data_IF_481148161922
#
_entry.id   IF_481148161922
#
_cell.length_a   1.000
_cell.length_b   1.000
_cell.length_c   1.000
_cell.angle_alpha   90.00
_cell.angle_beta   90.00
_cell.angle_gamma   90.00
#
_symmetry.space_group_name_H-M   'P 1'
#
loop_
_entity.id
_entity.type
_entity.pdbx_description
1 polymer ?
#
# COMPACT_ATOMS: atom_id res chain seq x y z
N UNK A 1 20.70 -36.09 -45.24
CA UNK A 1 20.31 -36.89 -44.44
C UNK A 1 21.02 -36.90 -43.09
N UNK A 2 21.21 -35.75 -42.90
CA UNK A 2 21.73 -35.08 -41.38
C UNK A 2 20.39 -34.03 -40.45
N UNK A 3 19.90 -33.83 -41.11
CA UNK A 3 18.40 -32.45 -40.70
C UNK A 3 17.36 -33.11 -40.00
N UNK A 4 16.65 -34.57 -40.78
CA UNK A 4 15.90 -35.16 -39.62
C UNK A 4 16.12 -35.73 -38.96
N UNK A 5 16.95 -35.89 -38.52
CA UNK A 5 17.79 -36.56 -36.78
C UNK A 5 17.42 -34.83 -35.98
N UNK A 6 17.83 -33.69 -35.83
CA UNK A 6 17.65 -32.93 -35.25
C UNK A 6 16.16 -32.18 -35.16
N UNK A 7 14.77 -32.70 -36.10
CA UNK A 7 13.91 -31.62 -35.87
C UNK A 7 12.92 -33.17 -35.12
N UNK A 8 13.28 -34.21 -35.26
CA UNK A 8 12.83 -35.57 -34.33
C UNK A 8 13.09 -34.81 -32.67
N UNK A 9 14.21 -34.94 -32.29
CA UNK A 9 14.99 -34.86 -30.89
C UNK A 9 14.05 -33.24 -30.35
N UNK A 10 14.23 -32.52 -31.44
CA UNK A 10 13.46 -31.21 -30.89
C UNK A 10 12.03 -31.49 -30.35
N UNK A 11 11.66 -31.90 -31.28
CA UNK A 11 10.02 -32.40 -31.23
C UNK A 11 10.09 -33.29 -29.92
N UNK A 12 10.76 -34.31 -30.03
CA UNK A 12 10.57 -35.07 -28.27
C UNK A 12 10.92 -34.26 -27.35
N UNK A 13 11.63 -33.33 -27.29
CA UNK A 13 12.14 -32.25 -26.03
C UNK A 13 10.81 -31.29 -25.56
N UNK A 14 10.08 -30.84 -26.70
CA UNK A 14 8.56 -30.12 -26.98
C UNK A 14 7.28 -30.80 -26.02
N UNK A 15 7.33 -32.34 -26.98
CA UNK A 15 6.43 -32.85 -26.46
C UNK A 15 6.94 -33.26 -24.61
N UNK A 16 7.99 -34.00 -24.33
CA UNK A 16 8.18 -33.91 -22.97
C UNK A 16 8.25 -32.65 -21.92
N UNK A 17 8.02 -31.46 -22.68
CA UNK A 17 7.72 -30.26 -21.96
C UNK A 17 6.38 -30.32 -21.97
N UNK A 18 5.39 -30.78 -22.58
CA UNK A 18 3.82 -30.82 -22.69
C UNK A 18 2.95 -31.89 -22.01
N UNK A 19 4.06 -33.15 -21.76
CA UNK A 19 3.71 -33.85 -20.53
C UNK A 19 3.20 -33.70 -19.39
N UNK A 20 1.78 -33.63 -19.14
CA UNK A 20 1.07 -33.93 -17.54
C UNK A 20 2.02 -32.80 -16.33
N UNK A 21 1.20 -31.36 -16.49
CA UNK A 21 1.16 -30.91 -15.02
C UNK A 21 0.88 -32.28 -14.09
N UNK A 22 0.87 -33.17 -12.96
CA UNK A 22 0.68 -33.72 -12.88
C UNK A 22 -0.55 -33.29 -11.76
N UNK A 23 -1.65 -33.52 -11.64
CA UNK A 23 -2.66 -33.13 -9.93
C UNK A 23 -2.61 -33.99 -9.69
N UNK A 24 -0.79 -33.38 -8.82
CA UNK A 24 -0.51 -34.26 -7.12
C UNK A 24 -1.08 -33.37 -6.64
N UNK A 25 -2.70 -34.40 -5.86
CA UNK A 25 -3.13 -34.36 -4.36
C UNK A 25 -1.64 -34.60 -3.99
N UNK A 26 -0.88 -33.67 -3.47
CA UNK A 26 -0.16 -33.75 -2.47
C UNK A 26 -1.28 -33.40 -1.39
N UNK A 27 -1.43 -34.40 -0.50
CA UNK A 27 -1.74 -33.76 1.15
C UNK A 27 -0.64 -33.39 1.76
N UNK A 28 0.20 -32.25 0.96
CA UNK A 28 1.07 -31.62 2.19
C UNK A 28 0.26 -30.91 3.31
N UNK A 29 0.26 -30.80 4.42
CA UNK A 29 -0.01 -30.17 5.52
C UNK A 29 0.17 -28.43 5.09
N UNK A 30 -0.66 -28.40 4.30
CA UNK A 30 -1.43 -27.09 3.86
C UNK A 30 -0.69 -26.03 5.42
N UNK A 31 0.72 -25.33 5.68
CA UNK A 31 0.90 -24.46 7.06
C UNK A 31 -0.65 -23.52 6.52
N UNK A 32 -1.53 -23.76 7.49
CA UNK A 32 -2.38 -22.89 7.63
C UNK A 32 -1.66 -21.79 7.84
N UNK A 33 -2.22 -20.28 7.05
CA UNK A 33 -1.12 -19.11 7.45
C UNK A 33 -2.09 -19.07 9.14
N UNK A 34 -1.28 -19.30 9.99
CA UNK A 34 -1.77 -19.27 11.20
C UNK A 34 -2.09 -17.48 11.96
N UNK A 35 -3.31 -17.36 11.30
CA UNK A 35 -4.33 -15.77 11.38
C UNK A 35 -4.41 -15.94 13.08
N UNK A 36 -3.87 -15.06 13.94
CA UNK A 36 -3.81 -14.34 15.52
C UNK A 36 -5.72 -14.60 15.26
N UNK A 37 -5.26 -15.04 16.52
CA UNK A 37 -7.13 -15.02 17.05
C UNK A 37 -7.29 -13.60 18.05
N UNK A 38 -7.68 -12.51 16.68
CA UNK A 38 -7.59 -11.10 17.30
C UNK A 38 -8.84 -11.32 18.65
N UNK A 39 -9.71 -11.59 19.04
CA UNK A 39 -10.87 -11.77 20.35
C UNK A 39 -10.38 -12.50 21.25
N UNK A 40 -8.99 -13.13 21.24
CA UNK A 40 -8.48 -13.39 22.85
C UNK A 40 -7.03 -12.75 22.63
N UNK A 41 -6.72 -12.08 22.33
CA UNK A 41 -5.53 -10.71 22.61
C UNK A 41 -5.85 -10.12 23.61
N UNK A 42 -5.04 -10.12 25.02
CA UNK A 42 -4.76 -9.45 25.76
C UNK A 42 -3.77 -8.34 25.90
N UNK A 43 -4.34 -6.73 26.21
CA UNK A 43 -3.42 -6.11 26.00
C UNK A 43 -2.86 -5.30 27.34
N UNK A 44 -1.80 -5.45 27.51
CA UNK A 44 -1.11 -4.68 28.92
C UNK A 44 -1.64 -3.51 29.36
N UNK A 45 -1.35 -3.54 31.21
CA UNK A 45 -2.20 -1.95 31.18
C UNK A 45 -1.13 -1.19 30.70
N UNK A 46 -1.37 0.22 30.22
CA UNK A 46 -0.87 1.01 29.55
C UNK A 46 -0.39 2.06 30.84
N UNK A 47 1.35 2.14 30.91
CA UNK A 47 1.58 3.08 31.61
C UNK A 47 2.55 3.86 30.97
N UNK A 48 1.74 5.21 31.14
CA UNK A 48 1.46 6.87 30.59
C UNK A 48 2.66 7.28 31.70
N UNK A 49 4.25 8.13 31.39
CA UNK A 49 5.17 8.66 31.99
C UNK A 49 4.51 10.19 31.64
N UNK A 50 3.92 10.80 32.25
CA UNK A 50 3.64 12.31 32.07
C UNK A 50 5.39 13.07 32.19
N UNK A 51 5.95 12.88 32.73
CA UNK A 51 7.15 13.40 32.91
C UNK A 51 8.16 13.25 31.25
N UNK A 52 8.01 12.39 30.57
CA UNK A 52 8.18 11.58 29.35
C UNK A 52 8.43 13.35 28.59
N UNK A 53 9.38 13.83 28.00
CA UNK A 53 9.46 14.96 27.19
C UNK A 53 9.11 14.11 25.82
N UNK A 54 8.07 15.01 25.14
CA UNK A 54 7.26 14.77 23.65
C UNK A 54 8.68 14.83 22.96
N UNK A 55 8.72 13.89 21.38
CA UNK A 55 9.33 13.96 20.49
C UNK A 55 8.73 14.54 19.05
N UNK A 56 9.61 15.26 18.68
CA UNK A 56 9.33 15.61 17.08
C UNK A 56 9.45 14.55 16.12
N UNK A 57 8.35 13.70 15.88
CA UNK A 57 8.92 12.66 14.51
C UNK A 57 8.27 13.20 13.29
N UNK A 58 9.39 13.27 12.42
CA UNK A 58 9.80 14.11 11.58
C UNK A 58 8.94 12.69 9.96
N UNK A 59 9.26 11.22 10.35
CA UNK A 59 9.26 10.96 9.19
C UNK A 59 8.33 9.54 10.22
N UNK A 60 7.84 8.18 8.92
CA UNK A 60 6.81 7.18 9.50
C UNK A 60 7.75 6.10 10.37
N UNK A 61 6.67 5.54 11.19
CA UNK A 61 6.80 4.81 11.86
C UNK A 61 7.76 3.42 11.68
N UNK A 62 8.88 2.59 11.77
CA UNK A 62 9.05 1.39 11.26
C UNK A 62 9.22 0.33 11.91
N UNK A 63 8.07 -0.61 11.85
CA UNK A 63 8.30 -1.93 12.60
C UNK A 63 9.44 -2.90 12.31
N UNK A 64 9.96 -2.80 13.69
CA UNK A 64 11.21 -3.87 13.20
C UNK A 64 11.21 -5.15 12.59
N UNK A 65 11.69 -5.97 12.37
CA UNK A 65 11.56 -7.38 11.89
C UNK A 65 11.43 -7.80 13.21
N UNK A 66 10.93 -8.78 13.22
CA UNK A 66 10.64 -9.65 14.15
C UNK A 66 11.33 -10.95 14.66
N UNK A 67 12.37 -11.22 13.40
CA UNK A 67 13.43 -11.82 13.67
C UNK A 67 14.77 -11.30 13.87
N UNK A 68 15.34 -9.90 13.73
CA UNK A 68 16.15 -9.01 14.43
C UNK A 68 15.84 -8.78 15.58
N UNK A 69 15.25 -8.97 16.70
CA UNK A 69 14.29 -8.25 17.76
C UNK A 69 15.06 -8.68 18.65
N UNK A 70 15.91 -10.08 18.27
CA UNK A 70 16.56 -10.52 19.75
C UNK A 70 17.66 -9.82 19.48
N UNK A 71 18.15 -9.21 19.33
CA UNK A 71 19.91 -8.46 19.44
C UNK A 71 19.84 -6.91 19.74
N UNK A 72 18.17 -6.28 19.79
CA UNK A 72 18.25 -4.68 19.90
C UNK A 72 17.36 -4.80 21.32
N UNK A 73 17.89 -4.80 22.52
CA UNK A 73 17.27 -3.98 23.19
C UNK A 73 18.27 -2.39 23.46
N UNK A 74 19.22 -1.97 22.58
CA UNK A 74 19.78 -1.52 23.42
C UNK A 74 20.02 -0.13 21.52
N UNK A 75 19.48 -0.22 20.70
CA UNK A 75 19.40 0.47 20.23
C UNK A 75 18.08 1.57 19.80
N UNK A 76 17.48 1.36 21.24
CA UNK A 76 16.46 2.98 20.89
C UNK A 76 17.24 4.19 21.08
N UNK A 77 18.09 4.31 20.20
CA UNK A 77 19.15 5.49 19.99
C UNK A 77 18.21 6.41 19.00
N UNK A 78 18.06 7.66 19.84
CA UNK A 78 18.20 8.89 19.19
C UNK A 78 16.67 9.73 18.19
N UNK A 79 15.79 10.01 18.82
CA UNK A 79 15.07 10.83 17.78
C UNK A 79 15.18 12.22 18.18
N UNK A 80 16.85 12.50 18.45
CA UNK A 80 16.82 13.80 18.67
C UNK A 80 17.53 14.59 17.18
N UNK A 81 17.41 13.74 16.21
CA UNK A 81 17.88 14.03 14.74
C UNK A 81 17.00 14.41 13.96
N UNK A 82 15.31 13.77 14.63
CA UNK A 82 14.09 13.80 13.48
C UNK A 82 14.09 12.76 12.21
N UNK A 83 14.93 12.01 12.46
CA UNK A 83 14.95 10.72 11.52
C UNK A 83 13.86 9.50 12.13
N UNK A 84 13.51 8.83 11.03
CA UNK A 84 12.69 7.49 10.76
C UNK A 84 12.74 6.71 12.42
N UNK A 85 11.52 6.73 13.14
CA UNK A 85 11.71 5.90 14.70
C UNK A 85 11.14 4.16 14.04
N UNK A 86 12.25 3.61 14.57
CA UNK A 86 12.60 2.36 14.81
C UNK A 86 11.53 1.90 15.88
N UNK A 87 10.24 1.15 15.71
CA UNK A 87 9.22 0.17 17.00
C UNK A 87 9.82 -1.41 16.64
N UNK A 88 9.67 -1.39 17.74
CA UNK A 88 9.89 -3.22 18.63
C UNK A 88 8.54 -3.80 18.15
N UNK A 89 9.01 -4.95 17.88
CA UNK A 89 7.75 -6.10 17.47
C UNK A 89 7.12 -6.61 19.02
N UNK A 90 6.24 -6.35 18.87
CA UNK A 90 5.06 -5.99 20.27
C UNK A 90 4.82 -4.62 20.55
N UNK A 91 5.12 -4.08 19.98
CA UNK A 91 4.58 -2.26 20.49
C UNK A 91 3.73 -1.88 20.13
N UNK A 92 3.06 -1.29 21.19
CA UNK A 92 1.41 -0.65 21.10
C UNK A 92 1.31 0.62 20.81
N UNK A 93 0.52 1.64 20.08
CA UNK A 93 0.46 2.84 19.59
C UNK A 93 -1.10 3.01 19.91
N UNK A 94 -0.96 3.89 20.25
CA UNK A 94 -1.86 4.75 20.84
C UNK A 94 -2.27 6.06 20.51
N UNK A 95 -3.34 6.16 19.69
CA UNK A 95 -3.73 7.66 19.20
C UNK A 95 -4.57 8.58 20.02
N UNK A 96 -4.39 9.72 20.82
CA UNK A 96 -5.12 10.03 22.22
C UNK A 96 -6.24 10.97 21.27
N UNK A 97 -6.88 11.85 21.91
CA UNK A 97 -8.25 12.74 21.53
C UNK A 97 -7.71 14.07 21.54
N UNK A 98 -6.38 13.83 22.06
CA UNK A 98 -5.64 15.35 22.50
C UNK A 98 -4.53 15.33 21.50
N UNK A 99 -4.58 14.54 20.34
CA UNK A 99 -3.55 14.83 19.37
C UNK A 99 -2.45 14.25 19.85
N UNK A 100 -2.23 13.38 20.70
CA UNK A 100 -0.68 12.68 21.10
C UNK A 100 -1.06 11.25 21.04
N UNK A 101 0.37 11.14 20.04
CA UNK A 101 0.26 9.79 19.80
C UNK A 101 1.51 9.12 20.68
N UNK A 102 1.07 8.14 21.53
CA UNK A 102 2.03 7.22 22.70
C UNK A 102 2.55 5.67 21.99
N UNK A 103 3.87 5.71 22.20
CA UNK A 103 3.67 4.10 21.63
C UNK A 103 4.58 3.50 22.60
N UNK A 104 4.07 2.69 23.32
CA UNK A 104 4.76 1.38 24.14
C UNK A 104 5.47 0.29 23.55
N UNK A 105 6.23 -0.18 24.39
CA UNK A 105 6.86 -1.75 24.46
C UNK A 105 5.74 -3.06 24.84
N UNK A 106 5.95 -3.70 24.60
CA UNK A 106 5.02 -5.34 24.48
C UNK A 106 4.30 -5.19 26.00
N UNK A 107 5.28 -5.00 26.64
CA UNK A 107 4.52 -4.81 28.71
C UNK A 107 4.00 -3.77 28.85
N UNK A 108 3.67 -2.65 27.88
CA UNK A 108 2.30 -1.45 28.08
C UNK A 108 3.95 -0.48 28.91
N UNK A 109 4.95 -0.17 28.44
CA UNK A 109 5.71 0.41 29.28
C UNK A 109 5.78 1.48 28.19
N UNK A 110 5.78 3.07 28.53
CA UNK A 110 6.21 4.20 27.65
C UNK A 110 7.60 4.00 26.85
N UNK A 111 7.51 4.24 26.00
CA UNK A 111 8.80 4.21 25.10
C UNK A 111 9.37 5.85 24.65
N UNK A 112 7.84 6.54 23.97
CA UNK A 112 7.68 7.84 23.82
C UNK A 112 6.62 8.34 23.40
N UNK A 113 6.03 9.68 23.19
CA UNK A 113 4.94 10.37 23.13
C UNK A 113 5.50 11.81 22.19
N UNK A 114 4.53 11.48 21.35
CA UNK A 114 4.96 12.91 19.98
C UNK A 114 3.03 13.70 20.01
N UNK A 115 3.62 14.93 20.10
CA UNK A 115 2.30 15.79 19.49
C UNK A 115 1.66 15.83 17.62
N UNK A 116 1.09 15.30 17.46
CA UNK A 116 0.78 14.88 16.02
C UNK A 116 0.54 16.10 15.37
N UNK A 117 0.43 17.20 15.91
CA UNK A 117 0.34 18.83 15.15
C UNK A 117 1.76 18.81 14.75
N UNK A 118 2.87 18.96 15.58
CA UNK A 118 4.08 19.21 15.48
C UNK A 118 5.20 18.30 14.23
N UNK A 119 4.19 16.83 14.58
CA UNK A 119 4.77 16.02 13.42
C UNK A 119 5.67 16.34 12.01
N UNK A 120 6.09 15.39 11.43
CA UNK A 120 6.36 15.53 9.96
C UNK A 120 4.99 15.04 9.07
N UNK A 121 5.03 15.67 7.65
CA UNK A 121 3.63 14.78 6.95
C UNK A 121 4.37 14.11 5.96
N UNK A 122 3.69 12.79 6.11
CA UNK A 122 4.05 12.04 5.31
C UNK A 122 2.79 11.89 3.91
N UNK A 123 3.37 11.52 2.50
CA UNK A 123 2.25 11.79 1.40
C UNK A 123 1.29 9.61 1.93
N UNK A 124 0.70 9.67 1.69
CA UNK A 124 -0.23 8.53 2.02
C UNK A 124 -1.62 8.55 0.68
N UNK A 125 -2.11 7.00 0.61
CA UNK A 125 -3.43 7.31 -0.56
C UNK A 125 -4.18 8.41 -0.28
N UNK A 126 -4.27 8.50 1.33
CA UNK A 126 -5.61 9.34 1.68
C UNK A 126 -5.47 10.75 2.24
N UNK A 127 -4.09 10.98 1.20
CA UNK A 127 -3.44 12.67 1.28
C UNK A 127 -2.56 12.96 2.53
N UNK A 128 -2.15 13.63 2.71
CA UNK A 128 -1.02 14.15 3.51
C UNK A 128 -1.62 13.75 5.02
N UNK A 129 -0.64 12.88 6.31
CA UNK A 129 -0.89 12.53 7.52
C UNK A 129 0.14 12.68 8.21
N UNK A 130 -0.02 13.32 9.36
CA UNK A 130 1.07 12.88 10.43
C UNK A 130 2.10 12.07 10.51
N UNK A 131 3.26 12.10 10.65
CA UNK A 131 3.94 10.81 10.39
C UNK A 131 3.65 10.15 11.05
N UNK A 132 3.26 10.47 12.55
CA UNK A 132 2.89 10.01 13.49
C UNK A 132 1.73 8.41 13.55
N UNK A 133 0.78 8.91 12.48
CA UNK A 133 -0.23 7.70 11.55
C UNK A 133 0.31 7.10 10.37
N UNK A 134 1.63 6.93 10.35
CA UNK A 134 1.68 6.43 8.94
C UNK A 134 3.11 5.31 9.33
N UNK A 135 2.60 4.14 9.25
CA UNK A 135 3.40 2.85 9.61
C UNK A 135 4.05 1.80 8.51
N UNK A 136 5.46 1.72 7.96
CA UNK A 136 5.79 0.71 7.59
C UNK A 136 6.07 -0.72 8.50
N UNK A 137 5.18 -1.94 7.87
CA UNK A 137 5.20 -3.00 8.21
C UNK A 137 5.65 -4.17 8.05
N UNK A 138 6.72 -5.43 8.26
CA UNK A 138 6.70 -5.96 7.28
C UNK A 138 6.61 -6.81 6.33
N UNK A 139 6.95 -7.08 5.59
CA UNK A 139 6.48 -7.68 4.42
C UNK A 139 6.08 -9.43 4.77
N UNK A 140 5.02 -10.10 4.40
CA UNK A 140 4.19 -10.73 5.15
C UNK A 140 3.47 -10.71 6.49
N UNK A 141 3.58 -9.81 6.61
CA UNK A 141 2.59 -9.21 8.20
C UNK A 141 1.19 -9.41 7.90
N UNK A 142 0.08 -10.06 8.73
CA UNK A 142 -1.25 -9.90 8.38
C UNK A 142 -1.99 -8.66 9.68
N UNK A 143 -2.74 -8.09 9.00
CA UNK A 143 -3.37 -6.99 9.34
C UNK A 143 -4.80 -7.22 9.77
N UNK A 144 -5.33 -7.15 10.98
CA UNK A 144 -6.91 -7.22 11.62
C UNK A 144 -7.18 -6.26 12.22
N UNK A 145 -8.30 -5.80 11.90
CA UNK A 145 -9.14 -4.71 12.49
C UNK A 145 -10.43 -4.81 13.00
N UNK A 146 -10.35 -3.91 14.15
CA UNK A 146 -11.78 -4.47 14.97
C UNK A 146 -12.29 -2.54 15.33
N UNK A 147 -12.73 -2.25 14.91
CA UNK A 147 -13.77 -0.98 15.09
C UNK A 147 -12.30 0.43 15.64
N UNK A 148 -11.97 0.06 16.75
CA UNK A 148 -10.55 1.33 16.43
C UNK A 148 -8.78 0.83 16.53
N UNK A 149 -9.57 -0.34 17.11
CA UNK A 149 -7.99 -1.06 17.24
C UNK A 149 -7.75 -2.25 16.12
N UNK A 150 -6.22 -1.60 15.33
CA UNK A 150 -5.62 -2.95 14.09
C UNK A 150 -4.62 -3.23 15.13
N UNK A 151 -4.80 -4.72 14.84
CA UNK A 151 -3.48 -5.71 15.41
C UNK A 151 -2.89 -6.36 13.76
N UNK A 152 -1.41 -6.32 14.44
CA UNK A 152 -0.74 -6.29 13.03
C UNK A 152 0.35 -8.24 13.73
N UNK A 153 0.19 -8.84 12.67
CA UNK A 153 0.91 -10.41 13.59
C UNK A 153 1.97 -10.48 11.86
N UNK A 154 2.83 -11.47 12.40
CA UNK A 154 3.64 -11.69 11.66
C UNK A 154 3.85 -13.46 11.77
N UNK A 155 3.74 -14.26 10.96
CA UNK A 155 3.71 -15.98 11.52
C UNK A 155 3.12 -15.98 13.02
N UNK A 156 1.70 -15.49 12.77
CA UNK A 156 1.07 -15.87 13.62
C UNK A 156 1.50 -14.97 14.75
N UNK A 157 2.28 -14.57 15.53
CA UNK A 157 2.75 -13.58 16.66
C UNK A 157 2.19 -12.04 16.20
N UNK A 158 1.38 -11.74 17.58
CA UNK A 158 1.41 -10.12 17.40
C UNK A 158 2.87 -9.09 17.44
N UNK A 159 2.77 -8.43 16.79
CA UNK A 159 3.97 -7.90 16.41
C UNK A 159 3.47 -6.18 16.75
N UNK A 160 2.09 -5.16 16.49
CA UNK A 160 2.13 -3.94 16.57
C UNK A 160 0.38 -4.29 16.78
N UNK A 161 0.05 -3.58 17.69
CA UNK A 161 -1.28 -2.98 17.94
C UNK A 161 -1.17 -1.51 18.35
N UNK A 162 -2.30 -1.28 17.43
CA UNK A 162 -2.54 0.62 17.22
C UNK A 162 -3.88 0.37 17.56
N UNK A 163 -4.22 1.66 18.73
CA UNK A 163 -5.33 1.44 19.48
C UNK A 163 -5.61 3.25 19.21
N UNK A 164 -7.07 3.59 18.61
CA UNK A 164 -7.43 5.01 17.98
C UNK A 164 -8.69 5.21 19.04
N UNK A 165 -8.24 6.30 19.71
CA UNK A 165 -9.27 7.17 20.50
C UNK A 165 -9.17 8.54 19.75
N UNK A 166 -8.75 8.52 18.96
CA UNK A 166 -9.50 10.28 18.36
C UNK A 166 -10.61 10.38 17.33
N UNK A 167 -11.28 8.98 17.21
CA UNK A 167 -12.46 9.22 16.46
C UNK A 167 -13.79 9.69 17.32
N UNK A 168 -13.40 10.07 18.57
CA UNK A 168 -15.00 10.63 19.38
C UNK A 168 -14.79 12.00 19.03
N UNK A 169 -14.29 12.66 18.44
CA UNK A 169 -13.92 14.36 17.66
C UNK A 169 -14.65 13.99 16.15
N UNK A 170 -16.00 13.76 15.52
CA UNK A 170 -16.18 14.36 15.00
C UNK A 170 -16.34 15.98 14.91
N UNK A 171 -15.41 16.38 14.65
CA UNK A 171 -15.49 17.90 14.91
C UNK A 171 -13.85 18.31 13.84
N UNK A 172 -13.82 18.37 12.88
CA UNK A 172 -12.95 19.65 11.66
C UNK A 172 -11.92 19.60 11.48
N UNK A 173 -11.22 18.82 11.63
CA UNK A 173 -9.75 18.56 11.15
C UNK A 173 -9.59 17.38 9.88
N UNK A 174 -9.80 17.97 8.98
CA UNK A 174 -9.77 17.22 7.69
C UNK A 174 -9.14 15.32 7.99
N UNK A 175 -9.62 14.59 8.55
CA UNK A 175 -10.12 13.30 8.74
C UNK A 175 -10.98 13.29 7.60
N UNK A 176 -10.53 13.00 6.31
CA UNK A 176 -11.29 12.38 4.82
C UNK A 176 -12.10 11.46 5.24
N UNK A 177 -13.26 11.62 5.83
CA UNK A 177 -14.66 10.89 4.75
C UNK A 177 -14.23 11.41 3.53
N UNK A 178 -14.38 10.47 2.75
CA UNK A 178 -14.42 10.37 1.48
C UNK A 178 -15.76 11.23 1.44
N UNK A 179 -15.60 12.46 1.17
CA UNK A 179 -16.38 13.20 0.59
C UNK A 179 -16.73 12.36 -1.05
N UNK A 180 -18.13 12.00 -0.84
CA UNK A 180 -18.43 11.28 -2.43
C UNK A 180 -18.57 12.97 -3.09
N UNK A 181 -17.66 12.49 -4.10
CA UNK A 181 -17.70 13.74 -5.09
C UNK A 181 -18.04 13.26 -6.28
N UNK A 182 -18.97 13.88 -7.44
CA UNK A 182 -18.76 13.63 -8.75
C UNK A 182 -17.88 13.12 -9.24
N UNK A 183 -17.03 14.35 -9.04
CA UNK A 183 -15.44 14.16 -9.68
C UNK A 183 -14.84 13.76 -8.87
N UNK A 184 -14.03 13.11 -9.57
CA UNK A 184 -12.56 12.55 -8.73
C UNK A 184 -11.98 12.97 -7.89
N UNK A 185 -11.30 12.79 -6.69
CA UNK A 185 -10.66 13.37 -5.57
C UNK A 185 -9.60 14.40 -6.33
N UNK A 186 -8.94 15.55 -5.89
CA UNK A 186 -8.09 16.19 -6.36
C UNK A 186 -7.03 15.33 -6.36
N UNK A 187 -6.86 14.88 -5.78
CA UNK A 187 -5.66 13.95 -6.08
C UNK A 187 -4.92 13.23 -6.88
N UNK A 188 -6.15 12.59 -7.45
CA UNK A 188 -6.44 11.79 -8.79
C UNK A 188 -5.80 12.45 -10.25
N UNK A 189 -5.11 12.79 -11.21
CA UNK A 189 -4.92 12.81 -12.20
C UNK A 189 -5.38 12.59 -13.23
N UNK A 190 -5.73 11.21 -13.38
CA UNK A 190 -6.02 10.57 -14.19
C UNK A 190 -6.56 9.27 -14.14
N UNK A 191 -7.70 8.47 -14.79
CA UNK A 191 -7.92 6.94 -14.09
C UNK A 191 -8.52 6.21 -15.20
N UNK A 192 -8.87 5.25 -14.32
CA UNK A 192 -9.86 4.29 -14.17
C UNK A 192 -10.89 3.44 -13.51
N UNK A 193 -12.18 3.59 -13.47
CA UNK A 193 -12.68 2.79 -12.34
C UNK A 193 -14.45 1.96 -12.44
N UNK A 194 -14.26 0.82 -12.03
CA UNK A 194 -15.55 0.28 -12.51
C UNK A 194 -16.59 1.16 -11.84
N UNK A 195 -18.06 0.85 -12.13
CA UNK A 195 -19.41 0.52 -11.23
C UNK A 195 -18.46 -0.76 -10.10
N UNK A 196 -19.65 -0.26 -8.48
CA UNK A 196 -19.61 -1.34 -7.95
C UNK A 196 -19.93 -2.93 -8.43
N UNK A 197 -19.19 -3.87 -8.04
CA UNK A 197 -19.03 -5.39 -8.05
C UNK A 197 -19.52 -6.18 -6.96
N UNK A 198 -20.50 -6.97 -7.12
CA UNK A 198 -20.70 -7.62 -5.78
C UNK A 198 -20.04 -8.51 -4.75
N UNK A 199 -19.21 -9.36 -5.66
CA UNK A 199 -18.32 -10.22 -5.10
C UNK A 199 -16.67 -10.13 -6.09
N UNK A 200 -15.66 -9.72 -5.58
CA UNK A 200 -14.58 -10.41 -5.86
C UNK A 200 -13.34 -11.12 -5.19
N UNK A 201 -13.33 -12.24 -5.79
CA UNK A 201 -12.07 -13.23 -5.23
C UNK A 201 -10.58 -12.70 -5.84
N UNK A 202 -10.49 -11.99 -6.96
CA UNK A 202 -8.83 -11.44 -7.18
C UNK A 202 -9.14 -10.55 -8.33
N UNK A 203 -8.28 -9.45 -8.42
CA UNK A 203 -8.16 -8.59 -9.39
C UNK A 203 -6.16 -8.28 -9.52
N UNK A 204 -6.10 -8.62 -10.59
CA UNK A 204 -4.40 -8.39 -11.39
C UNK A 204 -4.41 -7.48 -12.05
N UNK A 205 -3.73 -6.69 -12.02
CA UNK A 205 -3.50 -6.19 -13.52
C UNK A 205 -1.76 -6.29 -13.96
N UNK A 206 -1.61 -6.02 -14.82
CA UNK A 206 -0.06 -5.97 -15.32
C UNK A 206 0.38 -4.22 -15.64
N UNK A 207 1.43 -3.91 -15.33
CA UNK A 207 1.85 -2.31 -16.17
C UNK A 207 3.37 -2.01 -16.24
N UNK A 208 3.61 -1.46 -16.86
CA UNK A 208 5.03 -0.63 -17.20
C UNK A 208 5.61 0.43 -16.28
N UNK A 209 6.49 0.38 -15.27
CA UNK A 209 7.37 1.63 -14.96
C UNK A 209 7.50 2.69 -16.20
N UNK A 210 6.71 3.63 -15.96
CA UNK A 210 6.69 5.10 -16.63
C UNK A 210 8.58 5.59 -16.82
N UNK A 211 8.38 6.44 -17.29
CA UNK A 211 9.74 7.51 -17.40
C UNK A 211 9.68 8.28 -16.27
N UNK A 212 10.54 8.16 -15.61
CA UNK A 212 10.96 8.93 -14.39
C UNK A 212 10.77 10.62 -14.37
N UNK A 213 9.67 11.27 -13.78
CA UNK A 213 9.77 13.11 -13.79
C UNK A 213 11.59 13.76 -14.23
N UNK A 214 11.08 14.47 -15.05
CA UNK A 214 12.31 15.44 -15.38
C UNK A 214 12.84 16.15 -14.27
N UNK A 215 12.12 16.43 -13.32
CA UNK A 215 12.57 17.38 -12.15
C UNK A 215 11.84 16.91 -10.94
N UNK A 216 12.31 17.18 -9.86
CA UNK A 216 11.62 16.99 -9.02
C UNK A 216 11.53 18.52 -7.90
N UNK A 217 9.69 18.65 -7.94
CA UNK A 217 9.37 20.48 -7.34
C UNK A 217 9.39 19.90 -5.88
N UNK A 218 9.93 21.01 -5.49
CA UNK A 218 10.16 20.99 -3.54
C UNK A 218 9.41 22.77 -3.30
N UNK A 219 8.12 22.23 -2.70
CA UNK A 219 7.54 23.63 -2.06
C UNK A 219 8.40 24.29 -1.79
N UNK A 220 8.79 25.80 -2.12
CA UNK A 220 9.68 26.83 -0.96
C UNK A 220 9.05 27.23 0.20
N UNK A 221 7.33 27.16 0.37
CA UNK A 221 7.07 27.24 1.59
C UNK A 221 6.59 26.12 2.46
N UNK A 222 6.99 25.16 1.93
CA UNK A 222 7.36 23.64 2.81
C UNK A 222 7.71 22.43 2.00
N UNK A 223 9.15 22.54 2.71
CA UNK A 223 10.07 21.30 1.98
C UNK A 223 10.18 20.24 2.24
N UNK A 224 8.52 19.53 3.15
CA UNK A 224 8.20 18.25 3.03
C UNK A 224 6.91 18.04 2.05
N UNK A 225 6.70 18.45 1.21
CA UNK A 225 5.80 18.77 -0.19
C UNK A 225 6.60 19.10 -1.01
N UNK A 226 6.29 17.61 -2.03
CA UNK A 226 6.98 17.56 -3.68
C UNK A 226 6.31 16.84 -4.15
N UNK A 227 6.42 16.93 -5.79
CA UNK A 227 5.91 16.13 -6.99
C UNK A 227 6.26 14.87 -6.49
N UNK A 228 5.30 13.79 -5.62
CA UNK A 228 5.28 12.71 -5.68
C UNK A 228 4.29 12.09 -6.25
N UNK A 229 4.34 11.31 -7.08
CA UNK A 229 3.48 10.51 -8.16
C UNK A 229 3.20 9.42 -7.17
N UNK A 230 2.10 8.50 -7.02
CA UNK A 230 1.50 7.12 -7.58
C UNK A 230 1.14 6.43 -8.47
N UNK A 231 1.63 5.46 -8.88
CA UNK A 231 0.62 4.99 -9.62
C UNK A 231 0.22 3.63 -9.35
N UNK A 232 -1.19 2.72 -9.93
CA UNK A 232 -1.85 1.48 -8.89
C UNK A 232 -2.82 1.48 -9.62
N UNK A 233 -3.34 -0.40 -9.22
CA UNK A 233 -4.48 -1.07 -9.66
C UNK A 233 -4.69 -1.07 -8.35
N UNK A 234 -6.08 -1.08 -7.81
CA UNK A 234 -6.61 -1.32 -6.67
C UNK A 234 -7.93 -1.50 -6.45
N UNK A 235 -8.52 -1.96 -5.09
CA UNK A 235 -9.84 -2.46 -4.95
C UNK A 235 -10.17 -1.76 -3.40
N UNK A 236 -11.15 -0.87 -3.99
CA UNK A 236 -11.90 0.05 -2.93
C UNK A 236 -13.44 -0.14 -2.39
N UNK A 237 -14.32 0.08 -1.52
CA UNK A 237 -15.45 0.44 -1.22
C UNK A 237 -16.41 0.45 -2.07
N UNK A 238 -17.78 0.63 -2.34
CA UNK A 238 -18.84 1.34 -2.83
C UNK A 238 -18.48 3.16 -2.69
N UNK A 239 -18.56 2.82 -1.14
CA UNK A 239 -18.16 4.65 -0.73
C UNK A 239 -17.00 4.98 -0.67
N UNK A 240 -15.98 3.85 -0.69
CA UNK A 240 -14.74 4.60 -0.99
C UNK A 240 -13.71 3.69 0.10
N UNK A 241 -14.50 3.96 1.40
CA UNK A 241 -13.68 4.17 2.63
C UNK A 241 -12.60 3.27 3.28
N UNK A 242 -12.52 2.47 2.61
CA UNK A 242 -11.36 1.43 2.29
C UNK A 242 -10.79 0.95 1.54
N UNK A 243 -9.44 1.16 1.35
CA UNK A 243 -8.59 0.88 -0.21
C UNK A 243 -7.49 0.04 0.23
N UNK A 244 -6.98 -0.92 -0.54
CA UNK A 244 -6.01 -1.80 -0.64
C UNK A 244 -5.65 -1.74 -1.94
N UNK A 245 -4.36 -1.71 -2.13
CA UNK A 245 -3.17 -1.29 -3.76
C UNK A 245 -2.08 -1.67 -3.35
N UNK A 246 -1.39 -2.30 -4.61
CA UNK A 246 0.19 -2.01 -5.22
C UNK A 246 0.45 -1.01 -5.43
N UNK A 247 1.56 -0.38 -5.07
CA UNK A 247 1.59 0.72 -5.95
C UNK A 247 3.00 1.32 -5.93
N UNK A 248 3.36 2.18 -6.91
CA UNK A 248 4.52 2.10 -7.81
C UNK A 248 4.77 3.66 -7.68
N UNK A 249 5.63 3.83 -6.90
CA UNK A 249 5.74 5.91 -5.86
C UNK A 249 6.92 6.23 -6.53
N UNK A 250 6.70 7.17 -7.12
CA UNK A 250 8.15 8.18 -6.98
C UNK A 250 8.02 9.66 -5.95
N UNK A 251 9.47 9.55 -6.10
CA UNK A 251 9.80 10.14 -5.03
C UNK A 251 9.49 10.13 -3.66
N UNK A 252 9.45 8.87 -3.09
CA UNK A 252 9.13 8.54 -2.05
C UNK A 252 10.59 8.08 -1.00
N UNK A 253 10.36 7.62 0.26
CA UNK A 253 11.85 7.23 1.04
C UNK A 253 12.09 5.83 0.42
N UNK A 254 13.49 5.65 -0.06
CA UNK A 254 13.84 4.37 -0.53
C UNK A 254 14.09 3.27 0.59
N UNK A 255 14.99 3.71 1.78
CA UNK A 255 15.21 2.99 3.21
C UNK A 255 14.88 3.74 3.88
N UNK A 256 14.67 3.19 5.44
CA UNK A 256 14.24 3.49 6.70
C UNK A 256 15.73 4.59 6.97
N UNK A 257 16.66 4.48 6.59
CA UNK A 257 18.14 5.07 6.74
C UNK A 257 18.20 6.19 5.85
N UNK A 258 17.46 6.71 5.17
CA UNK A 258 17.58 7.52 4.13
C UNK A 258 16.69 9.03 4.76
N UNK A 259 17.48 9.94 4.40
CA UNK A 259 16.48 11.22 5.78
C UNK A 259 15.62 11.48 4.92
N UNK A 260 15.98 11.76 3.44
CA UNK A 260 15.20 12.20 2.60
C UNK A 260 14.61 11.22 1.50
N UNK A 261 13.52 11.71 0.66
CA UNK A 261 12.92 10.67 -0.22
C UNK A 261 13.96 11.30 -1.27
N UNK A 262 14.44 10.13 -2.27
CA UNK A 262 15.08 10.13 -2.89
C UNK A 262 14.41 10.10 -4.49
N UNK A 263 15.21 10.88 -5.51
CA UNK A 263 14.49 10.70 -6.80
C UNK A 263 14.67 9.30 -8.10
N UNK A 264 13.88 8.57 -7.05
CA UNK A 264 13.89 7.10 -7.61
C UNK A 264 12.24 6.87 -7.14
N UNK A 265 12.15 5.47 -8.15
CA UNK A 265 10.53 4.51 -8.09
C UNK A 265 10.91 3.35 -6.79
N UNK A 266 9.91 3.50 -6.14
CA UNK A 266 9.56 2.56 -5.06
C UNK A 266 8.41 1.87 -5.38
N UNK A 267 8.27 0.15 -4.74
CA UNK A 267 6.85 -0.21 -4.56
C UNK A 267 6.89 -0.34 -3.27
N UNK A 268 5.58 -0.75 -3.04
CA UNK A 268 4.90 -0.57 -1.71
C UNK A 268 3.32 -1.32 -1.92
N UNK A 269 2.70 -1.65 -0.61
CA UNK A 269 1.35 -2.49 -0.95
C UNK A 269 0.75 -1.38 0.52
N UNK A 270 -0.09 -0.53 -0.19
CA UNK A 270 -0.66 -0.01 1.30
C UNK A 270 -2.05 -0.53 1.21
N UNK A 271 -2.68 -0.09 2.62
CA UNK A 271 -3.72 -0.19 3.30
C UNK A 271 -4.63 1.00 3.77
N UNK A 272 -5.74 1.40 3.62
CA UNK A 272 -6.24 2.57 3.98
C UNK A 272 -7.60 2.30 4.81
N UNK A 273 -7.46 2.28 6.36
CA UNK A 273 -8.83 1.69 6.99
C UNK A 273 -9.70 2.56 7.67
N UNK A 274 -11.21 3.03 7.68
CA UNK A 274 -11.71 4.24 8.03
C UNK A 274 -12.11 4.11 9.70
N UNK A 275 -11.69 2.87 10.57
CA UNK A 275 -11.82 2.73 11.76
C UNK A 275 -10.91 2.97 12.09
N UNK A 276 -9.84 3.42 11.46
CA UNK A 276 -8.48 4.42 12.32
C UNK A 276 -7.65 5.53 11.54
N UNK A 277 -6.82 6.43 12.19
CA UNK A 277 -6.48 7.41 11.54
C UNK A 277 -5.22 7.24 10.83
N UNK A 278 -4.65 5.57 11.37
CA UNK A 278 -3.61 5.42 10.51
C UNK A 278 -4.08 4.35 9.06
N UNK A 279 -3.15 4.91 8.70
CA UNK A 279 -2.59 4.39 7.05
C UNK A 279 -1.31 3.28 7.36
N UNK A 280 -1.15 1.86 6.80
CA UNK A 280 -0.07 1.29 6.92
C UNK A 280 0.39 0.60 5.36
N UNK A 281 1.53 0.50 5.25
CA UNK A 281 2.12 0.03 4.15
C UNK A 281 3.11 -0.89 4.39
N UNK A 282 3.63 -2.35 3.73
CA UNK A 282 4.04 -2.95 3.43
C UNK A 282 5.63 -2.14 3.73
N UNK A 283 6.64 -3.37 3.97
CA UNK A 283 8.27 -2.59 3.52
C UNK A 283 8.55 -2.54 2.22
N UNK A 284 9.24 -0.49 2.00
CA UNK A 284 9.29 -0.83 0.21
C UNK A 284 10.50 -1.38 -0.04
N UNK A 285 10.26 -1.61 -1.60
CA UNK A 285 11.32 -2.12 -2.01
C UNK A 285 11.67 -1.07 -3.33
N UNK A 286 12.86 -1.37 -3.25
CA UNK A 286 13.72 -0.39 -4.08
C UNK A 286 14.52 -0.84 -5.17
N UNK A 287 15.31 -0.47 -6.34
CA UNK A 287 15.65 -1.04 -7.50
C UNK A 287 14.72 -0.91 -8.44
N UNK A 288 13.63 -0.40 -8.67
CA UNK A 288 13.26 0.10 -9.74
C UNK A 288 13.35 0.96 -10.98
N UNK A 289 13.18 0.45 -12.18
CA UNK A 289 13.70 1.55 -13.04
C UNK A 289 12.35 1.93 -14.33
N UNK A 290 12.53 2.95 -15.01
CA UNK A 290 11.50 3.31 -16.27
C UNK A 290 11.59 2.10 -17.01
N UNK A 291 10.59 1.37 -17.78
CA UNK A 291 10.76 -0.14 -18.53
C UNK A 291 10.49 -1.60 -17.76
N UNK A 292 10.66 -1.33 -16.29
CA UNK A 292 10.11 -3.01 -15.61
C UNK A 292 8.88 -2.90 -16.05
N UNK A 293 8.65 -4.06 -15.63
CA UNK A 293 6.97 -4.97 -15.33
C UNK A 293 7.00 -5.00 -14.04
N UNK A 294 5.34 -4.39 -13.72
CA UNK A 294 5.38 -4.40 -12.31
C UNK A 294 3.79 -5.73 -13.00
N UNK A 295 3.32 -6.13 -11.44
CA UNK A 295 2.28 -6.51 -11.46
C UNK A 295 1.61 -6.77 -10.20
N UNK A 296 0.34 -5.79 -10.25
CA UNK A 296 -0.06 -5.58 -8.24
C UNK A 296 -1.26 -6.58 -8.71
N UNK A 297 -1.46 -7.66 -7.47
CA UNK A 297 -2.14 -8.63 -7.29
C UNK A 297 -2.94 -8.25 -5.79
N UNK A 298 -4.11 -8.40 -6.00
CA UNK A 298 -5.21 -8.68 -4.99
C UNK A 298 -5.90 -9.83 -5.25
N UNK A 299 -5.35 -10.72 -3.87
CA UNK A 299 -6.21 -12.35 -4.09
C UNK A 299 -6.96 -12.27 -2.40
N UNK A 300 -8.18 -12.31 -2.53
CA UNK A 300 -8.94 -13.22 -1.67
C UNK A 300 -9.19 -14.73 -1.65
N UNK A 301 -8.41 -14.87 -0.48
CA UNK A 301 -8.64 -16.24 0.41
C UNK A 301 -10.09 -16.55 1.03
N UNK A 302 -11.09 -16.94 0.10
CA UNK A 302 -12.21 -17.21 0.47
C UNK A 302 -12.43 -18.24 1.79
N UNK A 303 -11.55 -19.47 1.73
CA UNK A 303 -11.67 -20.17 3.23
C UNK A 303 -11.15 -19.63 4.66
N UNK A 304 -10.55 -18.55 4.44
CA UNK A 304 -9.78 -18.01 5.48
C UNK A 304 -10.36 -16.45 5.85
N UNK A 305 -11.02 -15.95 4.88
CA UNK A 305 -11.60 -14.31 4.74
C UNK A 305 -10.66 -13.38 4.88
N UNK A 306 -9.18 -13.62 3.97
CA UNK A 306 -8.47 -12.47 4.08
C UNK A 306 -7.99 -12.03 2.70
N UNK A 307 -7.54 -11.16 1.93
CA UNK A 307 -6.79 -10.75 0.92
C UNK A 307 -5.14 -10.80 1.52
N UNK A 308 -4.72 -11.18 0.22
CA UNK A 308 -3.36 -11.13 0.16
C UNK A 308 -2.88 -9.61 -0.77
N UNK A 309 -2.12 -8.80 -0.96
CA UNK A 309 -1.90 -7.82 -1.53
C UNK A 309 -0.16 -7.71 -1.78
N UNK A 310 -0.12 -7.94 -3.30
CA UNK A 310 1.12 -7.93 -3.58
C UNK A 310 1.34 -6.61 -5.26
N UNK A 311 2.68 -5.97 -4.36
CA UNK A 311 3.50 -5.60 -5.71
C UNK A 311 4.62 -6.28 -6.07
N UNK A 312 4.81 -6.73 -6.89
CA UNK A 312 5.61 -7.41 -7.52
C UNK A 312 6.09 -6.78 -9.01
N UNK A 313 7.29 -6.53 -8.91
CA UNK A 313 8.37 -6.29 -10.55
C UNK A 313 8.67 -7.69 -10.75
N UNK A 314 8.10 -7.94 -11.75
CA UNK A 314 8.09 -8.95 -12.75
C UNK A 314 9.79 -9.34 -13.50
N UNK A 315 9.99 -7.63 -13.66
CA UNK A 315 11.94 -8.07 -14.36
C UNK A 315 12.89 -8.27 -13.35
N UNK A 316 13.03 -8.00 -12.01
CA UNK A 316 13.79 -7.98 -11.20
C UNK A 316 13.45 -9.36 -10.57
N UNK A 317 11.98 -9.43 -10.29
CA UNK A 317 11.81 -10.83 -9.64
C UNK A 317 12.25 -10.34 -8.34
N UNK A 318 11.41 -9.45 -7.73
CA UNK A 318 11.69 -8.51 -6.35
C UNK A 318 9.99 -8.24 -6.04
N UNK A 319 9.36 -8.61 -4.38
CA UNK A 319 8.18 -7.83 -4.15
C UNK A 319 8.02 -7.48 -2.72
N UNK A 320 6.58 -7.24 -2.61
CA UNK A 320 6.17 -7.12 -1.74
C UNK A 320 4.48 -7.45 -1.18
N UNK A 321 4.20 -7.72 0.04
CA UNK A 321 3.35 -7.97 0.17
C UNK A 321 2.77 -7.90 1.83
N UNK A 322 1.25 -7.67 2.11
CA UNK A 322 1.06 -7.91 3.20
C UNK A 322 -0.56 -8.33 2.97
N UNK A 323 -1.03 -9.08 4.08
CA UNK A 323 -2.46 -9.71 3.99
C UNK A 323 -3.66 -8.73 5.31
N UNK A 324 -4.58 -8.63 4.60
CA UNK A 324 -5.52 -7.85 5.63
C UNK A 324 -6.79 -9.10 5.59
N UNK A 325 -7.52 -8.84 7.13
CA UNK A 325 -8.52 -9.68 7.13
C UNK A 325 -9.83 -9.19 6.58
N UNK A 326 -11.19 -9.69 6.39
CA UNK A 326 -12.25 -9.41 5.84
C UNK A 326 -13.02 -7.99 7.08
N UNK A 327 -12.68 -8.21 8.02
CA UNK A 327 -13.07 -7.19 9.16
C UNK A 327 -12.58 -5.84 8.13
N UNK A 328 -11.05 -5.77 8.17
CA UNK A 328 -10.21 -4.68 7.74
C UNK A 328 -10.57 -4.08 6.15
N UNK A 329 -10.74 -5.18 5.04
CA UNK A 329 -11.09 -5.44 3.81
C UNK A 329 -12.55 -5.75 3.36
N UNK A 330 -13.85 -5.96 3.02
CA UNK A 330 -14.67 -6.53 2.39
C UNK A 330 -14.34 -6.65 1.47
N UNK A 331 -14.83 -8.08 0.43
CA UNK A 331 -14.89 -8.43 -0.68
C UNK A 331 -15.99 -8.44 -2.14
N UNK A 332 -17.27 -7.94 -1.04
CA UNK A 332 -18.38 -7.49 -1.55
C UNK A 332 -18.60 -5.81 -1.72
N UNK A 333 -19.63 -5.32 -2.62
CA UNK A 333 -19.56 -4.39 -2.77
C UNK A 333 -18.60 -3.21 -3.19
N UNK A 334 -18.01 -3.82 -3.88
CA UNK A 334 -16.28 -2.80 -4.01
C UNK A 334 -16.19 -2.49 -5.57
N UNK A 335 -15.58 -1.61 -5.80
CA UNK A 335 -15.10 -1.39 -7.08
C UNK A 335 -13.72 -1.68 -7.50
N UNK A 336 -13.14 -1.75 -8.69
CA UNK A 336 -11.20 -1.75 -8.96
C UNK A 336 -11.40 -0.62 -9.62
N UNK A 337 -10.33 -0.08 -9.39
CA UNK A 337 -9.63 1.15 -9.96
C UNK A 337 -8.02 1.21 -10.46
N UNK A 338 -7.72 2.16 -11.45
CA UNK A 338 -6.57 2.42 -11.63
C UNK A 338 -6.53 3.65 -11.98
N UNK A 339 -5.37 4.39 -11.37
CA UNK A 339 -4.72 5.53 -11.09
C UNK A 339 -3.17 6.06 -10.95
N UNK A 340 -3.71 7.28 -11.58
CA UNK A 340 -2.34 8.00 -11.59
C UNK A 340 -2.73 9.33 -10.52
N UNK A 341 -1.73 8.79 -9.41
CA UNK A 341 -2.21 10.27 -8.14
C UNK A 341 -1.35 10.80 -7.66
N UNK A 342 -1.55 11.90 -7.08
CA UNK A 342 -0.38 12.93 -6.51
C UNK A 342 -1.14 13.70 -5.26
N UNK A 343 0.06 14.07 -4.44
CA UNK A 343 -0.53 14.65 -3.26
C UNK A 343 -1.75 16.05 -3.30
N UNK A 344 -1.09 16.77 -4.28
CA UNK A 344 -2.26 17.74 -4.40
C UNK A 344 -1.43 18.90 -5.60
N UNK A 345 -2.72 19.28 -6.51
CA UNK A 345 -2.34 19.90 -7.55
C UNK A 345 -1.22 20.79 -7.51
N UNK A 346 -1.23 21.91 -6.31
CA UNK A 346 -0.08 22.50 -6.22
C UNK A 346 1.14 21.95 -6.32
N UNK A 347 1.20 20.66 -6.54
CA UNK A 347 3.11 19.69 -5.81
C UNK A 347 3.41 19.15 -7.51
N UNK A 348 2.70 19.84 -8.56
CA UNK A 348 2.99 19.35 -10.06
C UNK A 348 2.14 20.42 -10.48
N UNK A 349 3.47 21.61 -10.55
CA UNK A 349 2.86 22.45 -10.94
C UNK A 349 3.15 22.67 -13.02
N UNK A 350 3.97 21.77 -13.39
CA UNK A 350 3.69 21.31 -15.13
C UNK A 350 4.82 20.30 -15.69
N UNK A 351 4.02 19.73 -16.81
CA UNK A 351 4.55 18.40 -17.09
C UNK A 351 6.21 17.97 -16.76
N UNK A 352 6.99 18.73 -16.68
CA UNK A 352 8.51 18.42 -16.30
C UNK A 352 8.33 17.93 -14.59
N UNK A 353 7.19 17.42 -14.18
CA UNK A 353 7.33 16.83 -12.87
C UNK A 353 6.51 15.94 -13.29
N UNK A 354 5.70 15.89 -14.12
CA UNK A 354 5.05 14.63 -14.55
C UNK A 354 5.79 13.24 -14.98
N UNK A 355 5.30 12.07 -14.82
CA UNK A 355 6.20 10.64 -15.14
C UNK A 355 5.93 10.74 -16.62
N UNK A 356 6.26 9.95 -17.33
CA UNK A 356 5.82 9.15 -18.47
C UNK A 356 4.77 8.41 -18.76
N UNK A 357 4.32 7.83 -19.94
CA UNK A 357 2.91 6.67 -20.09
C UNK A 357 3.38 5.74 -19.20
N UNK A 358 1.82 5.48 -18.39
CA UNK A 358 1.47 3.65 -17.75
C UNK A 358 0.59 2.98 -18.54
N UNK A 359 0.96 1.74 -18.93
CA UNK A 359 -0.08 1.08 -19.97
C UNK A 359 -0.59 -0.69 -19.36
N UNK A 360 -1.53 -0.44 -19.02
CA UNK A 360 -2.41 -1.55 -17.74
C UNK A 360 -2.56 -2.63 -18.85
N UNK A 361 -2.51 -3.77 -18.52
CA UNK A 361 -2.70 -5.11 -19.49
C UNK A 361 -3.05 -6.03 -18.76
N UNK A 362 -3.25 -7.27 -19.20
CA UNK A 362 -3.40 -8.90 -18.41
C UNK A 362 -4.45 -8.92 -17.52
N UNK A 363 -5.54 -7.89 -17.45
CA UNK A 363 -6.75 -7.51 -16.61
C UNK A 363 -7.15 -9.27 -16.30
N UNK A 364 -7.18 -9.60 -14.80
CA UNK A 364 -7.49 -10.77 -14.06
C UNK A 364 -8.44 -10.70 -13.11
N UNK A 365 -9.79 -10.69 -13.12
CA UNK A 365 -10.79 -10.23 -12.45
C UNK A 365 -11.86 -11.55 -12.65
N UNK A 366 -11.86 -11.86 -11.24
CA UNK A 366 -12.76 -12.92 -11.05
C UNK A 366 -13.46 -12.53 -9.73
N UNK A 367 -14.92 -13.54 -9.60
CA UNK A 367 -15.33 -13.72 -8.04
C UNK A 367 -14.23 -14.71 -7.15
N UNK A 368 -14.72 -15.15 -6.14
CA UNK A 368 -14.79 -16.25 -4.73
C UNK A 368 -14.88 -17.47 -5.54
N UNK A 369 -15.72 -17.54 -6.46
CA UNK A 369 -15.89 -18.36 -7.37
C UNK A 369 -14.78 -19.12 -8.79
N UNK A 370 -14.05 -18.30 -8.44
CA UNK A 370 -13.22 -18.41 -9.95
C UNK A 370 -13.50 -17.86 -11.31
N UNK A 371 -14.87 -17.54 -11.12
CA UNK A 371 -15.72 -17.13 -12.23
C UNK A 371 -15.45 -15.57 -12.85
N UNK A 372 -15.21 -15.44 -14.35
CA UNK A 372 -14.58 -13.72 -14.68
C UNK A 372 -15.97 -12.88 -14.10
N UNK A 373 -15.73 -11.30 -13.03
CA UNK A 373 -16.53 -10.42 -12.92
C UNK A 373 -16.53 -9.77 -13.76
N UNK A 374 -16.49 -9.63 -15.07
CA UNK A 374 -15.78 -8.44 -15.94
C UNK A 374 -17.10 -7.15 -16.10
N UNK A 375 -16.68 -6.00 -15.50
CA UNK A 375 -17.23 -4.86 -15.51
C UNK A 375 -17.93 -4.74 -16.81
N UNK A 376 -19.33 -4.68 -17.48
CA UNK A 376 -19.89 -4.22 -18.63
C UNK A 376 -19.14 -2.83 -18.94
N UNK A 377 -18.97 -1.53 -18.39
CA UNK A 377 -17.90 -0.83 -18.55
C UNK A 377 -17.16 -0.38 -17.26
N UNK A 378 -16.16 0.32 -17.67
CA UNK A 378 -15.49 1.23 -16.79
C UNK A 378 -15.04 3.14 -16.96
N UNK A 379 -15.48 3.55 -16.90
CA UNK A 379 -15.71 4.84 -16.20
C UNK A 379 -14.14 5.12 -16.10
N UNK A 380 -13.72 5.92 -17.62
CA UNK A 380 -12.11 6.49 -17.24
C UNK A 380 -12.39 8.18 -17.82
N UNK A 381 -10.69 8.95 -17.59
CA UNK A 381 -10.96 9.94 -18.38
C UNK A 381 -9.05 10.67 -17.36
N UNK A 382 -9.73 12.20 -17.25
CA UNK A 382 -8.78 13.25 -16.73
C UNK A 382 -9.36 13.92 -15.81
N UNK A 383 -9.02 13.99 -14.72
CA UNK A 383 -9.72 14.73 -13.61
C UNK A 383 -9.79 16.65 -13.94
N UNK A 384 -10.72 16.78 -13.67
CA UNK A 384 -11.06 18.10 -14.74
C UNK A 384 -10.23 19.35 -14.25
N UNK A 385 -10.03 19.49 -12.58
CA UNK A 385 -8.95 20.19 -11.83
C UNK A 385 -8.00 20.43 -12.48
N UNK A 386 -7.05 19.80 -13.40
CA UNK A 386 -5.87 19.29 -13.74
C UNK A 386 -5.74 19.90 -15.44
N UNK A 387 -5.99 21.11 -15.33
CA UNK A 387 -6.47 21.98 -16.32
C UNK A 387 -4.93 22.95 -17.04
N UNK A 388 -4.07 22.77 -16.36
CA UNK A 388 -2.54 23.62 -16.96
C UNK A 388 -1.79 22.16 -16.75
N UNK A 389 -2.20 21.10 -16.62
CA UNK A 389 -1.28 19.82 -17.69
C UNK A 389 -1.61 19.42 -18.91
N UNK A 390 -1.79 19.93 -20.23
CA UNK A 390 -1.52 19.43 -21.51
C UNK A 390 -1.29 18.18 -21.57
N UNK A 391 -2.22 17.90 -22.54
CA UNK A 391 -2.05 16.60 -23.46
C UNK A 391 -2.01 15.02 -22.40
N UNK A 392 -2.44 15.17 -21.15
CA UNK A 392 -3.22 14.48 -19.96
C UNK A 392 -4.38 14.09 -21.17
N UNK A 393 -4.31 12.47 -21.12
CA UNK A 393 -5.37 11.34 -21.50
C UNK A 393 -5.50 10.06 -21.10
N UNK A 394 -6.82 9.60 -21.24
CA UNK A 394 -6.75 7.95 -20.86
C UNK A 394 -6.90 7.11 -22.08
N UNK A 395 -6.38 6.23 -22.58
CA UNK A 395 -6.95 5.33 -23.35
C UNK A 395 -7.24 4.19 -22.92
N UNK A 396 -8.65 4.11 -23.50
CA UNK A 396 -9.35 3.27 -22.19
C UNK A 396 -9.76 2.09 -23.41
N UNK A 397 -9.22 0.35 -23.36
CA UNK A 397 -9.97 -0.13 -24.45
C UNK A 397 -10.27 -1.61 -23.56
N UNK A 398 -10.53 -1.23 -22.54
CA UNK A 398 -11.33 -2.10 -21.42
C UNK A 398 -12.01 -3.58 -22.11
N UNK A 399 -11.46 -4.66 -22.03
CA UNK A 399 -10.50 -5.33 -20.85
C UNK A 399 -9.58 -5.45 -21.22
N UNK A 400 -8.74 -5.10 -22.56
CA UNK A 400 -7.72 -5.24 -22.96
C UNK A 400 -6.60 -4.64 -22.54
N UNK A 401 -6.86 -3.23 -22.11
CA UNK A 401 -5.65 -1.97 -22.35
C UNK A 401 -6.23 -0.97 -21.44
N UNK A 402 -5.88 -0.20 -20.43
CA UNK A 402 -5.44 1.03 -20.00
C UNK A 402 -4.62 1.59 -19.85
N UNK A 403 -4.57 3.04 -20.94
CA UNK A 403 -3.13 3.84 -20.88
C UNK A 403 -3.50 4.91 -20.08
N UNK A 404 -2.59 5.29 -18.93
CA UNK A 404 -2.50 6.52 -18.22
C UNK A 404 -1.07 7.17 -19.06
N UNK A 405 -1.72 8.19 -20.51
CA UNK A 405 -1.38 9.12 -21.00
C UNK A 405 -0.68 10.44 -20.69
N UNK A 406 0.25 11.06 -19.97
CA UNK A 406 1.17 11.83 -19.12
C UNK A 406 1.24 12.74 -20.29
N UNK A 407 1.54 12.81 -21.79
CA UNK A 407 1.84 13.84 -22.62
C UNK A 407 3.65 14.19 -22.33
N UNK A 408 4.47 12.62 -21.77
CA UNK A 408 5.71 12.51 -21.71
C UNK A 408 6.38 11.56 -22.18
#
# INVERSE_FOLDING_TARGET
MKTLKLGVILLTLLLAGMAMVPCVSAASDTEKVKILDVDHVTLPQLQFDASQQEIILNDELILMDPIETSQIKQSFISAKDGKSVKIPAGAIIHHSDKSVTTVFDSEGKQLFAANDADAGIVFTPRGYKPATFVCEIPSGSFVDAKESTIYISYNGKLILTIIDNNKNKSTTTKSGTLAYNPTWREEYIEGAQSAALSNIGQFTANWNVPASPRYLYVDPSNPTRRSQLAIWNGITTNDESYLIQPVLEWAWKDRASSPEPGQVWTGASWFAYPGSSSTLHSTRISGIYPGDNIEGDMLFNHFNNYWTITFRDTTRNIQTTYMTSQNAMPNTNVKIQIYLETVSRASIPNNNYMCGDSTFTNFYLVNTNGQNVMPGTIGSGVNSVWTDLPGLSVGNSWPSRIILDTAN
#
